data_IF_078461664397
#
_entry.id   IF_078461664397
#
_cell.length_a   1.000
_cell.length_b   1.000
_cell.length_c   1.000
_cell.angle_alpha   90.00
_cell.angle_beta   90.00
_cell.angle_gamma   90.00
#
_symmetry.space_group_name_H-M   'P 1'
#
loop_
_entity.id
_entity.type
_entity.pdbx_description
1 polymer ?
#
# COMPACT_ATOMS: atom_id res chain seq x y z
N UNK A 1 9.16 8.87 -31.23
CA UNK A 1 9.11 7.92 -30.62
C UNK A 1 9.54 7.19 -30.08
N UNK A 2 8.73 7.33 -28.25
CA UNK A 2 9.24 6.85 -27.21
C UNK A 2 9.67 5.51 -27.84
N UNK A 3 11.05 4.81 -26.77
CA UNK A 3 11.42 3.33 -27.27
C UNK A 3 10.63 3.06 -26.46
N UNK A 4 10.08 1.62 -26.39
CA UNK A 4 9.11 0.88 -25.52
C UNK A 4 10.53 -0.17 -24.23
N UNK A 5 10.34 -0.43 -23.43
CA UNK A 5 10.90 -1.00 -22.50
C UNK A 5 11.62 -2.35 -23.13
N UNK A 6 12.94 -2.04 -22.50
CA UNK A 6 13.80 -2.95 -22.95
C UNK A 6 13.93 -4.11 -22.40
N UNK A 7 14.76 -5.23 -22.19
CA UNK A 7 14.64 -6.66 -22.39
C UNK A 7 15.12 -6.36 -20.77
N UNK A 8 16.45 -5.14 -19.95
CA UNK A 8 17.19 -5.42 -19.03
C UNK A 8 15.56 -4.31 -17.91
N UNK A 9 14.50 -3.78 -18.79
CA UNK A 9 13.71 -3.15 -17.88
C UNK A 9 12.19 -4.58 -17.48
N UNK A 10 12.72 -5.51 -18.17
CA UNK A 10 11.77 -6.76 -18.26
C UNK A 10 11.98 -7.37 -17.26
N UNK A 11 13.70 -7.63 -17.06
CA UNK A 11 13.74 -8.48 -16.24
C UNK A 11 14.29 -8.11 -14.41
N UNK A 12 14.24 -6.34 -14.77
CA UNK A 12 14.28 -5.99 -13.56
C UNK A 12 12.92 -5.14 -13.18
N UNK A 13 11.91 -5.71 -14.10
CA UNK A 13 10.25 -5.62 -13.57
C UNK A 13 9.94 -7.17 -12.68
N UNK A 14 10.41 -8.56 -13.48
CA UNK A 14 10.56 -9.73 -12.79
C UNK A 14 10.98 -9.78 -11.38
N UNK A 15 12.25 -9.23 -11.26
CA UNK A 15 13.25 -9.20 -9.70
C UNK A 15 12.23 -8.59 -9.15
N UNK A 16 12.48 -7.02 -9.17
CA UNK A 16 10.88 -6.64 -8.24
C UNK A 16 9.87 -7.29 -7.65
N UNK A 17 9.12 -7.85 -8.95
CA UNK A 17 7.56 -8.96 -8.36
C UNK A 17 8.47 -9.78 -7.74
N UNK A 18 9.53 -10.96 -8.15
CA UNK A 18 9.93 -11.73 -7.15
C UNK A 18 9.81 -11.42 -5.65
N UNK A 19 11.00 -10.49 -5.74
CA UNK A 19 11.15 -9.86 -4.22
C UNK A 19 9.96 -9.08 -3.38
N UNK A 20 8.74 -8.65 -3.79
CA UNK A 20 7.67 -8.23 -3.72
C UNK A 20 6.46 -9.72 -2.99
N UNK A 21 6.77 -10.37 -3.82
CA UNK A 21 5.94 -11.50 -3.18
C UNK A 21 6.47 -12.66 -2.27
N UNK A 22 7.97 -12.80 -2.51
CA UNK A 22 8.77 -13.85 -1.89
C UNK A 22 9.73 -13.76 -1.29
N UNK A 23 10.44 -12.44 -1.01
CA UNK A 23 11.55 -11.78 0.14
C UNK A 23 10.87 -11.28 1.36
N UNK A 24 11.35 -11.52 2.34
CA UNK A 24 10.78 -10.46 3.36
C UNK A 24 11.04 -9.30 3.19
N UNK A 25 10.55 -8.19 2.87
CA UNK A 25 10.51 -6.96 2.82
C UNK A 25 11.49 -6.29 3.91
N UNK A 26 12.27 -5.76 3.55
CA UNK A 26 13.55 -4.52 4.58
C UNK A 26 13.35 -3.24 4.34
N UNK A 27 12.77 -2.89 5.78
CA UNK A 27 12.35 -1.23 5.65
C UNK A 27 13.56 -0.87 5.77
N UNK A 28 13.54 0.17 5.13
CA UNK A 28 14.73 1.54 5.13
C UNK A 28 14.62 2.64 6.68
N UNK A 29 13.24 2.61 7.34
CA UNK A 29 12.44 3.61 7.91
C UNK A 29 11.92 2.46 9.34
N UNK A 30 12.65 2.74 10.60
CA UNK A 30 12.10 2.17 11.85
C UNK A 30 10.37 2.08 11.75
N UNK A 31 9.68 0.90 12.34
CA UNK A 31 8.41 0.35 12.66
C UNK A 31 7.89 1.82 13.20
N UNK A 32 6.55 2.36 12.72
CA UNK A 32 5.94 3.14 13.86
C UNK A 32 5.61 2.90 15.30
N UNK A 33 6.02 3.40 15.94
CA UNK A 33 5.57 3.37 17.84
C UNK A 33 4.77 4.36 18.29
N UNK A 34 3.67 3.72 18.82
CA UNK A 34 3.08 4.77 19.82
C UNK A 34 4.10 6.02 20.61
N UNK A 35 3.28 7.00 20.29
CA UNK A 35 3.77 8.74 20.86
C UNK A 35 4.16 8.00 22.11
N UNK A 36 5.10 9.16 23.09
CA UNK A 36 5.35 9.23 24.41
C UNK A 36 4.27 8.92 25.27
N UNK A 37 3.23 9.77 24.88
CA UNK A 37 2.04 10.20 25.88
C UNK A 37 1.54 8.63 25.89
N UNK A 38 0.97 8.40 24.68
CA UNK A 38 0.04 6.80 24.15
C UNK A 38 0.93 5.63 24.83
N UNK A 39 2.77 5.67 24.70
CA UNK A 39 3.25 4.74 25.66
C UNK A 39 2.87 4.47 26.70
N UNK A 40 2.93 5.54 27.24
CA UNK A 40 2.85 5.68 29.04
C UNK A 40 1.20 5.23 29.83
N UNK A 41 0.41 5.43 28.32
CA UNK A 41 -1.05 5.32 28.64
C UNK A 41 -0.96 3.67 28.68
N UNK A 42 -0.55 3.01 27.54
CA UNK A 42 -0.19 1.85 27.01
C UNK A 42 0.81 0.65 28.26
N UNK A 43 1.09 1.15 28.80
CA UNK A 43 2.17 0.75 30.00
C UNK A 43 1.81 0.80 31.44
N UNK A 44 0.43 1.61 31.76
CA UNK A 44 -0.79 1.48 32.64
C UNK A 44 -1.46 0.78 32.56
N UNK A 45 -2.19 0.00 31.02
CA UNK A 45 -3.39 -1.10 30.56
C UNK A 45 -2.28 -2.11 30.08
N UNK A 46 -1.15 -2.36 30.03
CA UNK A 46 -0.45 -3.41 30.10
C UNK A 46 -0.64 -4.29 28.27
N UNK A 47 0.14 -4.22 27.86
CA UNK A 47 -0.10 -4.84 26.29
C UNK A 47 -0.41 -6.10 26.64
N UNK A 48 -0.42 -6.73 27.42
CA UNK A 48 -1.31 -8.16 27.12
C UNK A 48 -2.52 -8.23 26.82
N UNK A 49 -3.11 -6.85 27.10
CA UNK A 49 -4.86 -6.92 27.24
C UNK A 49 -5.89 -6.77 25.74
N UNK A 50 -4.94 -7.29 24.81
CA UNK A 50 -6.02 -7.85 23.61
C UNK A 50 -6.83 -8.69 23.72
N UNK A 51 -7.78 -9.00 23.80
CA UNK A 51 -8.54 -10.45 24.22
C UNK A 51 -8.30 -10.68 22.71
N UNK A 52 -8.77 -12.00 22.61
CA UNK A 52 -8.10 -13.29 21.22
C UNK A 52 -9.14 -12.39 20.29
N UNK A 53 -10.22 -11.99 20.00
CA UNK A 53 -10.95 -11.56 19.48
C UNK A 53 -10.54 -10.14 18.97
N UNK A 54 -10.05 -9.30 19.68
CA UNK A 54 -9.57 -8.02 19.15
C UNK A 54 -8.03 -8.36 18.38
N UNK A 55 -6.99 -9.11 19.04
CA UNK A 55 -6.15 -9.91 18.14
C UNK A 55 -6.38 -10.48 16.82
N UNK A 56 -7.45 -11.15 16.27
CA UNK A 56 -7.66 -11.69 15.10
C UNK A 56 -8.68 -10.46 14.05
N UNK A 57 -9.49 -9.13 14.76
CA UNK A 57 -9.65 -8.18 14.08
C UNK A 57 -8.92 -7.56 13.55
N UNK A 58 -7.39 -7.45 14.65
CA UNK A 58 -6.08 -6.47 14.25
C UNK A 58 -5.45 -6.96 13.24
N UNK A 59 -5.27 -8.40 13.36
CA UNK A 59 -4.61 -8.94 11.97
C UNK A 59 -5.26 -9.42 10.78
N UNK A 60 -6.89 -9.12 10.62
CA UNK A 60 -7.58 -9.37 9.58
C UNK A 60 -7.26 -8.25 8.73
N UNK A 61 -7.65 -6.99 9.68
CA UNK A 61 -7.27 -5.64 9.21
C UNK A 61 -5.95 -5.49 8.73
N UNK A 62 -4.54 -5.78 9.82
CA UNK A 62 -3.22 -5.54 8.90
C UNK A 62 -2.94 -6.39 7.52
N UNK A 63 -3.63 -7.43 8.06
CA UNK A 63 -3.64 -8.57 6.27
C UNK A 63 -4.50 -7.51 5.48
N UNK A 64 -5.32 -7.08 5.74
CA UNK A 64 -6.03 -6.09 4.24
C UNK A 64 -4.90 -4.81 3.87
N UNK A 65 -4.55 -4.02 5.18
CA UNK A 65 -3.35 -3.38 4.64
C UNK A 65 -2.45 -3.83 4.17
N UNK A 66 -1.24 -4.87 4.54
CA UNK A 66 -0.10 -5.40 3.81
C UNK A 66 -0.70 -6.34 2.03
N UNK A 67 -2.31 -6.47 1.98
CA UNK A 67 -2.48 -6.67 0.53
C UNK A 67 -2.51 -5.33 -0.41
N UNK A 68 -2.97 -4.52 0.08
CA UNK A 68 -2.41 -3.20 -0.51
C UNK A 68 -1.87 -2.52 -0.51
N UNK A 69 -0.52 -2.83 0.11
CA UNK A 69 1.07 -2.18 0.13
C UNK A 69 1.06 -3.40 -1.74
N UNK A 70 1.06 -4.44 -1.49
CA UNK A 70 1.24 -5.42 -2.72
C UNK A 70 1.00 -5.18 -3.90
N UNK A 71 -0.46 -4.69 -3.88
CA UNK A 71 -1.46 -4.24 -4.73
C UNK A 71 -0.73 -2.69 -5.42
N UNK A 72 -0.48 -1.54 -4.54
CA UNK A 72 0.21 -0.39 -4.66
C UNK A 72 1.78 -0.35 -5.42
N UNK A 73 2.26 -1.21 -4.65
CA UNK A 73 3.55 -1.82 -5.32
C UNK A 73 3.54 -2.20 -6.87
N UNK A 74 3.12 -3.05 -6.94
CA UNK A 74 2.77 -3.41 -8.30
C UNK A 74 2.37 -2.42 -9.34
N UNK A 75 1.22 -1.48 -8.71
CA UNK A 75 0.88 -0.37 -9.70
C UNK A 75 2.19 0.49 -9.99
N UNK A 76 2.75 0.96 -8.74
CA UNK A 76 4.41 2.06 -9.15
C UNK A 76 5.06 1.38 -9.82
N UNK A 77 5.60 0.03 -9.43
CA UNK A 77 6.59 -0.72 -10.48
C UNK A 77 5.92 -0.52 -12.31
N UNK A 78 5.07 -1.10 -12.57
CA UNK A 78 4.29 -0.87 -13.90
C UNK A 78 4.21 0.57 -14.28
N UNK A 79 3.56 1.54 -13.95
CA UNK A 79 3.87 2.68 -13.96
C UNK A 79 5.28 3.55 -14.13
N UNK A 80 6.00 3.19 -13.40
CA UNK A 80 7.73 3.46 -13.78
C UNK A 80 8.36 2.50 -14.97
N UNK A 81 7.93 1.72 -14.78
CA UNK A 81 8.44 0.91 -16.56
C UNK A 81 7.80 1.39 -17.69
N UNK A 82 6.39 2.50 -17.91
CA UNK A 82 5.84 2.71 -18.77
C UNK A 82 6.08 4.61 -19.07
N UNK A 83 6.46 4.66 -17.74
CA UNK A 83 6.82 6.78 -17.79
C UNK A 83 7.28 7.00 -18.96
N UNK A 84 7.33 8.04 -19.53
CA UNK A 84 7.85 8.67 -20.38
C UNK A 84 8.44 9.84 -19.87
N UNK A 85 8.32 10.64 -18.94
CA UNK A 85 8.54 11.70 -18.32
C UNK A 85 10.08 10.79 -17.49
N UNK A 86 10.96 10.99 -16.83
CA UNK A 86 12.34 10.53 -16.30
C UNK A 86 12.04 11.18 -14.54
N UNK A 87 11.00 12.42 -14.46
CA UNK A 87 11.19 12.67 -13.01
C UNK A 87 9.39 12.05 -12.89
N UNK A 88 8.50 11.66 -13.71
CA UNK A 88 7.56 10.56 -13.46
C UNK A 88 7.92 9.36 -13.17
N UNK A 89 8.82 8.79 -13.52
CA UNK A 89 9.52 7.66 -13.38
C UNK A 89 10.32 7.36 -12.16
N UNK A 90 10.72 8.43 -11.39
CA UNK A 90 11.40 8.28 -10.04
C UNK A 90 10.64 8.93 -8.81
N UNK A 91 9.78 9.26 -9.28
CA UNK A 91 8.40 9.94 -8.32
C UNK A 91 7.91 8.13 -8.19
N UNK A 92 7.60 7.62 -9.24
CA UNK A 92 6.98 6.12 -9.28
C UNK A 92 7.87 4.99 -8.04
N UNK A 93 9.15 4.88 -8.56
CA UNK A 93 10.18 4.41 -7.79
C UNK A 93 10.24 4.29 -6.55
N UNK A 94 10.06 6.01 -6.18
CA UNK A 94 10.57 6.02 -5.04
C UNK A 94 9.40 5.80 -3.91
N UNK A 95 8.25 6.28 -4.56
CA UNK A 95 7.15 5.71 -3.72
C UNK A 95 7.10 4.16 -3.71
N UNK A 96 7.16 3.26 -4.77
CA UNK A 96 7.15 1.97 -4.46
C UNK A 96 8.37 1.51 -3.63
N UNK A 97 9.73 2.00 -3.19
CA UNK A 97 10.55 1.86 -2.26
C UNK A 97 9.76 2.51 -1.14
N UNK A 98 8.90 3.20 -0.44
CA UNK A 98 8.39 3.72 0.57
C UNK A 98 6.81 2.64 1.12
N UNK A 99 6.16 1.78 -0.16
CA UNK A 99 5.78 0.58 -0.11
C UNK A 99 6.44 -0.31 0.64
N UNK A 100 7.58 -0.39 0.30
CA UNK A 100 8.57 -1.37 1.34
C UNK A 100 8.50 -1.25 2.47
N UNK A 101 8.48 -0.03 3.03
CA UNK A 101 8.44 -0.05 4.37
C UNK A 101 7.25 -0.26 5.79
N UNK A 102 6.15 0.66 4.38
CA UNK A 102 5.07 0.02 4.97
C UNK A 102 4.06 -1.75 5.09
N UNK A 103 5.06 -2.07 3.89
CA UNK A 103 4.88 -4.01 3.25
C UNK A 103 5.29 -4.24 4.83
N UNK A 104 6.95 -3.98 5.32
CA UNK A 104 7.86 -5.02 6.43
C UNK A 104 6.96 -4.35 7.82
N UNK A 105 6.57 -2.75 7.95
CA UNK A 105 6.15 -2.34 9.14
C UNK A 105 4.11 -3.75 9.27
N UNK A 106 3.85 -3.71 8.62
CA UNK A 106 2.45 -4.38 8.36
C UNK A 106 2.76 -6.34 8.67
N UNK A 107 3.63 -6.61 7.53
CA UNK A 107 4.14 -8.06 7.91
C UNK A 107 5.03 -8.34 9.29
N UNK A 108 6.08 -7.51 10.55
CA UNK A 108 6.34 -7.09 11.58
C UNK A 108 4.59 -7.23 12.38
N UNK A 109 3.87 -6.41 12.47
CA UNK A 109 2.39 -6.79 12.98
C UNK A 109 1.94 -7.53 12.94
N UNK A 110 1.85 -8.50 11.49
CA UNK A 110 0.93 -9.96 11.49
C UNK A 110 1.66 -10.78 12.23
N UNK A 111 2.54 -10.64 12.04
CA UNK A 111 3.49 -11.83 13.25
C UNK A 111 3.80 -11.82 14.30
N UNK A 112 3.65 -10.39 14.91
CA UNK A 112 3.26 -9.98 16.79
C UNK A 112 2.07 -10.35 17.20
N UNK A 113 0.96 -10.66 16.13
CA UNK A 113 -0.66 -10.91 16.25
C UNK A 113 -0.82 -12.26 16.39
N UNK A 114 0.27 -13.04 15.57
CA UNK A 114 0.28 -14.49 15.32
C UNK A 114 -0.62 -14.86 13.99
N UNK A 115 -0.50 -14.04 13.01
CA UNK A 115 -1.25 -14.32 11.60
C UNK A 115 0.65 -14.04 10.02
N UNK A 116 -0.89 -14.42 9.31
CA UNK A 116 0.42 -14.16 8.05
C UNK A 116 -0.27 -13.14 7.06
N UNK A 117 0.73 -12.70 5.62
CA UNK A 117 0.05 -12.10 5.14
C UNK A 117 -1.05 -12.85 3.85
N UNK A 118 -1.54 -11.94 3.32
CA UNK A 118 -2.61 -13.12 2.07
C UNK A 118 -2.43 -13.89 1.57
N UNK A 119 -2.89 -15.08 1.11
CA UNK A 119 -2.10 -16.52 0.39
C UNK A 119 -2.53 -15.56 -1.22
N UNK A 120 -4.00 -14.51 -1.32
CA UNK A 120 -3.90 -13.72 -2.82
C UNK A 120 -2.88 -13.05 -3.32
N UNK A 121 -2.07 -12.58 -2.20
CA UNK A 121 -1.29 -11.79 -2.65
C UNK A 121 -0.14 -11.93 -4.10
N UNK A 122 -0.06 -12.75 -4.77
CA UNK A 122 0.66 -12.78 -6.38
C UNK A 122 -0.68 -12.61 -7.44
N UNK A 123 -1.76 -12.91 -6.62
CA UNK A 123 -2.87 -12.32 -7.82
C UNK A 123 -2.98 -10.86 -7.65
N UNK A 124 -2.89 -10.63 -6.47
CA UNK A 124 -3.67 -8.64 -6.34
C UNK A 124 -2.16 -8.06 -7.05
N UNK A 125 -0.78 -8.69 -6.60
CA UNK A 125 -0.14 -8.27 -7.65
C UNK A 125 0.35 -8.11 -8.84
N UNK A 126 -0.61 -9.04 -9.64
CA UNK A 126 -0.37 -9.73 -10.91
C UNK A 126 -1.01 -8.52 -11.77
N UNK A 127 -2.77 -8.41 -10.96
CA UNK A 127 -3.86 -7.85 -11.27
C UNK A 127 -3.40 -5.99 -11.58
N UNK A 128 -3.18 -5.43 -9.83
CA UNK A 128 -2.71 -4.84 -10.41
C UNK A 128 -1.69 -3.90 -11.21
N UNK A 129 -0.27 -4.44 -11.43
CA UNK A 129 0.47 -4.79 -12.28
C UNK A 129 -0.08 -4.30 -13.81
N UNK A 130 -1.12 -5.24 -14.16
CA UNK A 130 -1.88 -4.89 -15.50
C UNK A 130 -2.65 -3.50 -15.11
N UNK A 131 -3.28 -3.19 -14.45
CA UNK A 131 -4.09 -2.09 -14.40
C UNK A 131 -3.18 -0.78 -14.52
N UNK A 132 -2.14 -0.94 -13.46
CA UNK A 132 -0.83 0.10 -13.68
C UNK A 132 -0.04 0.50 -14.85
N UNK A 133 -0.13 -1.10 -15.50
CA UNK A 133 1.21 -0.94 -17.24
C UNK A 133 -0.54 0.03 -18.39
N UNK A 134 -1.85 -0.85 -17.94
CA UNK A 134 -3.14 0.51 -19.18
C UNK A 134 -3.30 2.01 -18.68
N UNK A 135 -2.82 2.30 -16.91
CA UNK A 135 -2.72 3.29 -16.50
C UNK A 135 -1.62 4.59 -17.38
N UNK A 136 -0.41 3.50 -17.24
CA UNK A 136 0.76 4.47 -17.95
C UNK A 136 0.69 4.29 -19.12
N UNK A 137 0.01 3.42 -20.26
CA UNK A 137 -0.18 3.81 -21.40
C UNK A 137 -0.73 4.63 -22.07
N UNK A 138 -1.77 5.50 -21.08
CA UNK A 138 -2.83 6.27 -21.55
C UNK A 138 -1.70 7.42 -21.29
N UNK A 139 -0.39 7.50 -20.71
CA UNK A 139 0.21 8.98 -20.62
C UNK A 139 0.29 9.31 -19.11
N UNK A 140 1.46 9.82 -18.67
CA UNK A 140 2.26 10.50 -17.46
C UNK A 140 0.76 11.16 -16.91
N UNK A 141 0.23 11.63 -17.74
CA UNK A 141 -0.84 12.74 -16.79
C UNK A 141 -1.73 12.15 -16.00
N UNK A 142 -2.60 11.10 -16.79
CA UNK A 142 -3.26 9.56 -16.72
C UNK A 142 -3.00 9.28 -15.52
N UNK A 143 -1.73 8.50 -15.85
CA UNK A 143 -0.64 7.80 -14.78
C UNK A 143 -0.87 8.17 -13.55
N UNK A 144 -0.59 9.45 -13.61
CA UNK A 144 -0.41 10.40 -12.08
C UNK A 144 -1.70 10.65 -11.68
N UNK A 145 -2.49 10.73 -12.27
CA UNK A 145 -3.99 10.73 -11.93
C UNK A 145 -4.71 9.28 -11.62
N UNK A 146 -4.04 8.44 -11.83
CA UNK A 146 -4.74 7.16 -11.15
C UNK A 146 -4.21 7.02 -9.65
N UNK A 147 -2.89 7.34 -9.85
CA UNK A 147 -2.12 7.57 -8.74
C UNK A 147 -2.92 8.30 -7.48
N UNK A 148 -3.05 9.28 -7.55
CA UNK A 148 -3.30 10.54 -7.02
C UNK A 148 -4.99 9.79 -6.58
N UNK A 149 -6.18 8.93 -6.94
CA UNK A 149 -7.22 8.47 -7.05
C UNK A 149 -6.99 7.37 -6.21
N UNK A 150 -5.91 6.55 -6.24
CA UNK A 150 -5.74 5.49 -5.53
C UNK A 150 -4.72 6.01 -3.86
N UNK A 151 -4.38 7.15 -4.00
CA UNK A 151 -3.79 7.43 -2.50
C UNK A 151 -5.43 7.88 -1.72
N UNK A 152 -6.15 8.67 -2.71
CA UNK A 152 -7.46 9.00 -1.87
C UNK A 152 -8.06 8.17 -1.18
N UNK A 153 -8.05 7.25 -2.23
CA UNK A 153 -9.35 6.03 -2.01
C UNK A 153 -8.12 5.03 -0.90
N UNK A 154 -6.75 4.74 -0.97
CA UNK A 154 -6.16 3.93 0.39
C UNK A 154 -6.17 4.79 1.78
N UNK A 155 -5.97 6.12 1.59
CA UNK A 155 -6.19 7.14 2.95
C UNK A 155 -7.55 7.29 3.64
N UNK A 156 -8.37 7.12 2.87
CA UNK A 156 -9.97 6.93 3.30
C UNK A 156 -10.39 5.50 3.85
N UNK A 157 -9.91 4.41 3.27
CA UNK A 157 -9.35 3.28 3.60
C UNK A 157 -9.11 3.34 5.08
N UNK A 158 -7.48 3.35 5.11
CA UNK A 158 -6.31 3.81 6.38
C UNK A 158 -7.35 4.14 7.42
N UNK A 159 -8.25 5.22 7.28
CA UNK A 159 -8.76 6.12 8.28
C UNK A 159 -9.98 5.00 8.59
N UNK A 160 -10.53 4.54 7.91
CA UNK A 160 -11.62 3.92 8.46
C UNK A 160 -11.17 2.71 9.07
N UNK A 161 -9.92 2.05 9.22
CA UNK A 161 -9.15 0.98 9.98
C UNK A 161 -8.96 1.61 10.76
N UNK A 162 -8.86 2.94 11.51
CA UNK A 162 -8.23 3.50 12.58
C UNK A 162 -9.79 3.35 13.17
N UNK A 163 -10.77 3.64 12.89
CA UNK A 163 -12.02 3.56 13.41
C UNK A 163 -12.36 2.54 14.06
N UNK A 164 -12.05 1.15 13.49
CA UNK A 164 -12.42 -0.26 13.44
C UNK A 164 -11.58 -1.05 14.33
N UNK A 165 -10.04 -0.35 14.15
CA UNK A 165 -8.66 -1.08 15.32
C UNK A 165 -9.23 -0.46 16.71
N UNK A 166 -9.10 -1.38 17.48
CA UNK A 166 -9.26 -1.70 19.29
C UNK A 166 -8.51 -0.50 19.32
N UNK A 167 -9.08 -0.05 20.45
CA UNK A 167 -8.19 1.34 21.24
C UNK A 167 -7.27 1.14 21.89
N UNK A 168 -6.99 -0.27 22.20
CA UNK A 168 -5.76 -0.54 23.00
C UNK A 168 -5.08 -0.69 22.18
N UNK A 169 -5.17 -1.23 20.92
CA UNK A 169 -3.72 -1.74 19.99
C UNK A 169 -3.12 -0.40 19.37
N UNK A 170 -2.68 0.08 20.23
CA UNK A 170 -1.70 1.61 19.88
C UNK A 170 -1.00 1.36 18.56
N UNK A 171 -0.44 -0.14 18.75
CA UNK A 171 0.84 -0.65 17.87
C UNK A 171 0.29 -0.86 16.32
N UNK A 172 -0.83 -1.53 16.13
CA UNK A 172 -1.37 -1.42 14.86
C UNK A 172 -1.63 0.31 14.47
N UNK A 173 -2.58 0.96 15.40
CA UNK A 173 -3.04 2.32 15.22
C UNK A 173 -1.41 3.35 14.66
N UNK A 174 -0.78 3.06 15.42
CA UNK A 174 0.60 4.04 14.83
C UNK A 174 0.80 3.73 13.57
N UNK A 175 1.40 1.95 13.31
CA UNK A 175 1.61 1.46 11.87
C UNK A 175 0.42 2.55 10.75
N UNK A 176 -0.81 2.28 11.10
CA UNK A 176 -1.79 2.48 9.69
C UNK A 176 -1.57 4.44 9.39
N UNK A 177 -1.24 5.15 11.32
CA UNK A 177 -1.79 6.39 11.04
C UNK A 177 -0.18 6.60 10.16
N UNK A 178 0.72 6.20 10.28
CA UNK A 178 1.95 7.04 9.44
C UNK A 178 2.00 6.13 8.10
N UNK A 179 1.37 5.09 7.50
CA UNK A 179 1.18 4.62 6.15
C UNK A 179 0.13 6.02 5.89
N UNK A 180 -1.16 6.26 6.69
CA UNK A 180 -2.28 7.52 6.04
C UNK A 180 -1.58 8.66 5.44
N UNK A 181 -0.55 8.94 6.07
CA UNK A 181 0.32 10.44 6.42
C UNK A 181 1.02 10.48 5.18
N UNK A 182 1.87 8.60 4.77
CA UNK A 182 2.54 8.79 3.52
C UNK A 182 2.14 8.52 2.09
N UNK A 183 0.65 8.61 2.55
CA UNK A 183 -0.63 8.31 1.14
C UNK A 183 -1.02 9.35 0.60
N UNK A 184 -1.26 10.25 2.30
CA UNK A 184 -1.50 11.91 1.10
C UNK A 184 -0.25 12.60 0.62
N UNK A 185 0.71 12.70 1.24
CA UNK A 185 1.88 12.91 0.39
C UNK A 185 1.58 12.74 -0.97
N UNK A 186 1.92 10.87 -1.03
CA UNK A 186 1.45 10.72 -2.46
C UNK A 186 0.95 11.39 -3.30
N UNK A 187 -0.13 11.22 -2.74
CA UNK A 187 -1.88 11.80 -3.78
C UNK A 187 -1.44 13.08 -3.82
N UNK A 188 -1.07 13.64 -2.70
CA UNK A 188 -0.65 15.50 -3.27
C UNK A 188 0.45 15.75 -4.43
N UNK A 189 1.98 14.90 -4.23
CA UNK A 189 2.66 15.18 -5.38
C UNK A 189 2.19 14.65 -6.51
N UNK A 190 1.28 13.51 -6.68
CA UNK A 190 1.08 13.01 -7.77
C UNK A 190 0.18 14.10 -8.41
N UNK A 191 -1.13 15.14 -7.70
CA UNK A 191 -1.50 16.23 -8.22
C UNK A 191 -0.74 17.41 -8.71
N UNK A 192 0.17 17.55 -8.23
CA UNK A 192 1.00 18.86 -8.01
C UNK A 192 1.60 18.54 -9.15
N UNK A 193 2.34 17.40 -9.48
CA UNK A 193 2.59 16.93 -10.81
C UNK A 193 2.40 16.81 -12.75
N UNK A 194 0.64 17.06 -12.66
CA UNK A 194 0.00 17.53 -13.06
C UNK A 194 -1.01 16.35 -13.49
N UNK A 195 -1.18 15.25 -12.22
CA UNK A 195 -2.53 14.57 -12.40
C UNK A 195 -3.73 14.84 -12.87
N UNK A 196 -4.33 13.96 -14.38
CA UNK A 196 -5.22 14.49 -14.28
C UNK A 196 -6.36 14.43 -13.56
N UNK A 197 -7.19 14.64 -13.61
CA UNK A 197 -9.24 13.69 -12.71
C UNK A 197 -9.46 13.08 -13.12
N UNK A 198 -9.50 11.75 -12.76
CA UNK A 198 -10.04 10.67 -13.43
C UNK A 198 -11.96 10.91 -13.84
N UNK A 199 -11.93 10.56 -14.68
CA UNK A 199 -14.27 10.15 -15.15
C UNK A 199 -14.64 9.48 -13.40
N UNK A 200 -15.94 9.77 -13.09
CA UNK A 200 -16.09 9.35 -12.52
C UNK A 200 -16.62 7.48 -12.22
N UNK A 201 -17.20 7.17 -13.37
CA UNK A 201 -16.94 5.92 -13.73
C UNK A 201 -15.89 5.01 -13.42
N UNK A 202 -14.42 5.69 -13.82
CA UNK A 202 -13.16 5.14 -13.74
C UNK A 202 -12.64 5.17 -12.05
N UNK A 203 -13.21 5.96 -11.35
CA UNK A 203 -13.21 6.10 -10.06
C UNK A 203 -13.97 5.26 -9.38
N UNK A 204 -14.96 4.72 -9.48
CA UNK A 204 -16.06 3.85 -8.85
C UNK A 204 -15.64 2.70 -9.39
N UNK A 205 -15.11 2.07 -10.34
CA UNK A 205 -14.82 1.12 -11.15
C UNK A 205 -13.22 0.39 -9.97
N UNK A 206 -12.64 1.79 -9.53
CA UNK A 206 -11.56 1.48 -8.86
C UNK A 206 -11.49 1.22 -7.42
N UNK A 207 -12.85 1.89 -7.17
CA UNK A 207 -13.67 1.12 -5.78
C UNK A 207 -14.00 0.17 -5.43
N UNK A 208 -14.49 -0.59 -6.63
CA UNK A 208 -15.00 -1.86 -6.51
C UNK A 208 -14.51 -2.84 -6.94
N UNK A 209 -13.11 -2.68 -7.54
CA UNK A 209 -11.89 -3.52 -7.56
C UNK A 209 -10.97 -3.68 -6.09
N UNK A 210 -11.32 -2.57 -5.39
CA UNK A 210 -10.28 -2.23 -4.13
C UNK A 210 -11.14 -3.15 -3.46
N UNK A 211 -12.68 -2.77 -3.52
CA UNK A 211 -13.75 -3.98 -2.75
C UNK A 211 -13.45 -5.10 -2.33
N UNK A 212 -13.78 -5.80 -3.91
CA UNK A 212 -13.04 -7.31 -3.75
C UNK A 212 -11.97 -7.73 -2.97
N UNK A 213 -10.65 -7.20 -3.05
CA UNK A 213 -9.67 -7.07 -2.55
C UNK A 213 -9.43 -7.06 -1.16
N UNK A 214 -10.03 -6.11 -0.66
CA UNK A 214 -10.34 -5.86 1.05
C UNK A 214 -10.85 -6.70 1.50
N UNK A 215 -12.10 -7.05 0.95
CA UNK A 215 -13.09 -8.69 1.04
C UNK A 215 -12.47 -9.68 1.44
N UNK A 216 -11.44 -9.99 0.60
CA UNK A 216 -11.07 -11.02 0.05
C UNK A 216 -9.77 -11.45 1.12
N UNK A 217 -8.72 -10.36 1.22
CA UNK A 217 -7.65 -10.52 2.17
C UNK A 217 -7.69 -10.34 3.68
N UNK A 218 -9.46 -9.96 3.89
CA UNK A 218 -9.74 -9.87 5.34
C UNK A 218 -10.05 -11.24 5.68
N UNK A 219 -10.36 -12.20 4.88
CA UNK A 219 -10.39 -13.55 5.07
C UNK A 219 -9.44 -14.67 5.41
N UNK A 220 -8.47 -13.91 4.24
CA UNK A 220 -7.74 -14.90 3.58
C UNK A 220 -5.83 -14.50 3.43
#
# INVERSE_FOLDING_TARGET
>A
MARGPSLDTFISAADRALRALFAPPTAARPVPAPGPAAAREAQKTSDSALTPEEKRESAALMRVNHAGEVAAQALYHAQAMFARDGEVREFMLQAAREETDHLAWCETRLEELGSRPSVLNPLWYAGSFGIGTVAAMLGDRASLGFVAETERQVEGHLKSHLDLLPDADLRSRAIVEAMRHDEVGHGQHAQSAGGMRLPGPIRELMRQTARVMTHTAYRF
#
